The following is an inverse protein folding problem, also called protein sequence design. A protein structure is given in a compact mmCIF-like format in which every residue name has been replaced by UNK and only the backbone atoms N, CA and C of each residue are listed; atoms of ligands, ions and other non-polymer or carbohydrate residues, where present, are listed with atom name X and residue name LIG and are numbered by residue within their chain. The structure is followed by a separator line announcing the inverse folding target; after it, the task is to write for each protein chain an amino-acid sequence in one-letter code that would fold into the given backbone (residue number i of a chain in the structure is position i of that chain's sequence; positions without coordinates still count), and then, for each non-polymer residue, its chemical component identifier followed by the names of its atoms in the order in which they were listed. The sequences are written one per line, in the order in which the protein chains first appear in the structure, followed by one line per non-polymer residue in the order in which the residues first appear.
data_IF_493835005921
#
_entry.id   IF_493835005921
#
_cell.length_a   1.000
_cell.length_b   1.000
_cell.length_c   1.000
_cell.angle_alpha   90.00
_cell.angle_beta   90.00
_cell.angle_gamma   90.00
#
_symmetry.space_group_name_H-M   'P 1'
#
loop_
_entity.id
_entity.type
_entity.pdbx_description
1 polymer ?
#
# COMPACT_ATOMS: atom_id res chain seq x y z
N UNK A 1 -11.79 13.48 -21.01
CA UNK A 1 -13.07 14.12 -20.24
C UNK A 1 -14.54 13.35 -20.69
N UNK A 2 -14.06 12.55 -22.00
CA UNK A 2 -14.77 11.39 -22.44
C UNK A 2 -15.88 10.91 -21.53
N UNK A 3 -15.20 10.01 -20.15
CA UNK A 3 -15.80 9.57 -19.25
C UNK A 3 -17.10 10.33 -18.20
N UNK A 4 -16.91 11.53 -18.65
CA UNK A 4 -17.74 12.26 -17.71
C UNK A 4 -17.47 13.05 -16.38
N UNK A 5 -15.94 12.60 -15.87
CA UNK A 5 -15.12 12.79 -15.02
C UNK A 5 -14.90 14.10 -14.46
N UNK A 6 -15.29 15.00 -15.40
CA UNK A 6 -14.56 16.18 -15.27
C UNK A 6 -15.27 16.91 -14.28
N UNK A 7 -14.79 17.35 -13.29
CA UNK A 7 -15.93 18.55 -12.32
C UNK A 7 -14.94 19.85 -12.11
N UNK A 8 -15.96 21.04 -12.51
CA UNK A 8 -15.24 22.51 -12.33
C UNK A 8 -14.42 22.30 -10.70
N UNK A 9 -13.22 22.72 -11.40
CA UNK A 9 -12.09 23.42 -10.08
C UNK A 9 -11.93 24.68 -10.14
N UNK A 10 -11.07 25.26 -9.44
CA UNK A 10 -10.91 26.16 -9.12
C UNK A 10 -9.66 26.81 -9.81
N UNK A 11 -9.06 26.08 -10.78
CA UNK A 11 -8.20 26.18 -11.68
C UNK A 11 -8.77 26.69 -13.34
N UNK A 12 -8.19 28.12 -13.54
CA UNK A 12 -9.10 28.77 -14.54
C UNK A 12 -8.29 28.42 -15.59
N UNK A 13 -8.83 28.30 -16.69
CA UNK A 13 -8.16 28.84 -18.63
C UNK A 13 -7.26 29.92 -18.49
N UNK A 14 -6.36 30.02 -18.59
CA UNK A 14 -5.63 31.39 -18.13
C UNK A 14 -5.08 31.67 -19.91
N UNK A 15 -5.22 33.04 -20.22
CA UNK A 15 -5.08 33.68 -21.47
C UNK A 15 -4.31 34.63 -21.31
N UNK A 16 -3.29 34.64 -22.12
CA UNK A 16 -2.49 36.21 -22.08
C UNK A 16 -2.91 37.66 -22.55
N UNK A 17 -2.64 38.96 -22.68
CA UNK A 17 -3.24 39.81 -23.52
C UNK A 17 -2.83 39.89 -24.49
N UNK A 18 -2.01 38.81 -25.15
CA UNK A 18 -2.03 38.79 -26.80
C UNK A 18 -2.26 37.50 -27.12
N UNK A 19 -3.08 36.72 -26.21
CA UNK A 19 -4.33 35.87 -26.69
C UNK A 19 -3.26 34.42 -26.33
N UNK A 20 -2.41 34.60 -26.29
CA UNK A 20 -1.39 33.08 -25.84
C UNK A 20 -2.03 32.17 -24.34
N UNK A 21 -2.49 30.96 -24.78
CA UNK A 21 -2.82 30.20 -23.05
C UNK A 21 -1.94 30.16 -22.42
N UNK A 22 -1.79 30.76 -21.33
CA UNK A 22 -1.17 30.59 -19.93
C UNK A 22 -0.89 29.01 -19.17
N UNK A 23 -2.47 28.80 -18.96
CA UNK A 23 -2.72 27.70 -18.22
C UNK A 23 -4.00 26.79 -19.01
N UNK A 24 -4.34 25.42 -19.05
CA UNK A 24 -5.54 24.68 -19.51
C UNK A 24 -5.03 23.92 -20.68
N UNK A 25 -3.75 23.84 -21.31
CA UNK A 25 -3.92 23.20 -22.54
C UNK A 25 -4.44 21.70 -22.81
N UNK A 26 -3.82 21.20 -20.95
CA UNK A 26 -4.36 19.55 -21.24
C UNK A 26 -5.31 19.79 -21.33
N UNK A 27 -6.46 20.22 -20.92
CA UNK A 27 -7.88 20.23 -20.45
C UNK A 27 -8.24 21.22 -21.47
N UNK A 28 -8.25 21.89 -22.43
CA UNK A 28 -8.76 22.07 -23.85
C UNK A 28 -8.43 21.04 -24.91
N UNK A 29 -7.24 20.65 -25.04
CA UNK A 29 -6.63 19.19 -25.74
C UNK A 29 -7.47 18.44 -25.31
N UNK A 30 -7.89 17.59 -24.09
CA UNK A 30 -8.81 16.51 -23.86
C UNK A 30 -10.36 16.92 -24.54
N UNK A 31 -10.74 18.15 -24.03
CA UNK A 31 -11.83 18.46 -24.70
C UNK A 31 -12.05 18.30 -26.47
N UNK A 32 -11.34 18.70 -27.52
CA UNK A 32 -10.86 18.15 -28.81
C UNK A 32 -10.74 16.62 -28.65
N UNK A 33 -10.03 16.08 -28.16
CA UNK A 33 -9.87 14.53 -28.06
C UNK A 33 -11.03 13.94 -27.91
N UNK A 34 -11.92 14.17 -26.79
CA UNK A 34 -13.07 13.40 -26.34
C UNK A 34 -13.99 14.32 -26.95
N UNK A 35 -13.97 15.14 -27.54
CA UNK A 35 -15.38 15.78 -28.91
C UNK A 35 -16.56 16.63 -27.26
N UNK A 36 -16.38 16.58 -26.27
CA UNK A 36 -17.10 17.47 -25.19
C UNK A 36 -16.36 18.32 -24.55
N UNK A 37 -17.40 19.31 -24.68
CA UNK A 37 -17.48 20.96 -23.88
C UNK A 37 -17.40 20.91 -22.52
N UNK A 38 -16.85 21.58 -21.55
CA UNK A 38 -16.61 21.69 -19.89
C UNK A 38 -16.95 22.62 -19.73
N UNK A 39 -17.11 23.32 -18.58
CA UNK A 39 -17.00 24.24 -17.65
C UNK A 39 -16.17 24.49 -16.92
N UNK A 40 -15.27 25.73 -16.92
CA UNK A 40 -14.02 26.47 -16.35
C UNK A 40 -14.67 28.12 -15.86
N UNK A 41 -13.68 28.36 -15.33
CA UNK A 41 -13.41 29.69 -15.30
C UNK A 41 -12.31 30.51 -15.92
N UNK A 42 -12.25 31.26 -16.60
CA UNK A 42 -11.44 31.93 -17.77
C UNK A 42 -11.11 33.73 -17.02
N UNK A 43 -9.87 33.58 -17.05
CA UNK A 43 -8.71 34.54 -16.85
C UNK A 43 -8.10 34.94 -17.68
N UNK A 44 -8.72 36.15 -18.56
CA UNK A 44 -8.13 37.04 -19.83
C UNK A 44 -7.35 38.16 -19.08
N UNK A 45 -6.65 38.54 -20.50
CA UNK A 45 -5.38 39.90 -20.12
C UNK A 45 -4.73 39.33 -19.65
N UNK A 46 -3.96 38.31 -18.57
CA UNK A 46 -2.78 38.16 -18.02
C UNK A 46 -1.06 39.04 -18.56
N UNK A 47 -0.49 40.28 -18.02
CA UNK A 47 0.37 40.70 -18.98
C UNK A 47 1.48 40.70 -18.34
N UNK A 48 2.14 40.03 -17.17
CA UNK A 48 2.95 39.37 -16.06
C UNK A 48 3.52 38.22 -16.39
N UNK A 49 5.13 38.75 -17.17
CA UNK A 49 5.34 37.26 -17.39
C UNK A 49 5.86 36.51 -16.78
N UNK A 50 6.33 36.75 -15.44
CA UNK A 50 6.03 35.85 -13.85
C UNK A 50 4.84 34.88 -13.75
N UNK A 51 3.63 35.58 -13.78
CA UNK A 51 2.80 34.65 -13.50
C UNK A 51 2.77 33.41 -14.30
N UNK A 52 3.02 33.62 -15.38
CA UNK A 52 3.43 31.77 -16.12
C UNK A 52 4.47 30.90 -14.99
N UNK A 53 5.16 31.40 -14.68
CA UNK A 53 6.14 30.79 -13.05
C UNK A 53 5.15 30.44 -11.99
N UNK A 54 4.42 31.00 -11.74
CA UNK A 54 3.16 30.72 -10.67
C UNK A 54 2.15 29.87 -10.36
N UNK A 55 1.86 29.60 -12.21
CA UNK A 55 0.69 29.00 -12.69
C UNK A 55 1.03 26.91 -12.13
N UNK A 56 0.12 26.69 -11.78
CA UNK A 56 0.26 25.31 -10.91
C UNK A 56 1.68 24.97 -10.13
N UNK A 57 1.92 26.29 -9.06
CA UNK A 57 2.94 26.10 -8.38
C UNK A 57 2.30 25.86 -6.91
N UNK A 58 1.23 25.60 -7.03
CA UNK A 58 0.15 25.11 -5.99
C UNK A 58 0.26 23.66 -5.46
N UNK A 59 0.80 23.42 -3.89
CA UNK A 59 0.79 22.02 -3.63
C UNK A 59 -0.44 20.83 -3.96
N UNK A 60 0.12 20.08 -5.07
CA UNK A 60 -1.09 19.03 -5.46
C UNK A 60 -1.24 18.33 -3.75
N UNK A 61 -2.77 18.11 -3.83
CA UNK A 61 -3.24 17.82 -2.79
C UNK A 61 -2.67 16.00 -3.06
N UNK A 62 -2.00 16.11 -1.41
CA UNK A 62 -1.34 14.25 -1.55
C UNK A 62 -2.64 14.08 -1.44
N UNK A 63 -2.91 11.98 -1.72
CA UNK A 63 -3.88 11.21 -1.32
C UNK A 63 -4.45 11.58 -0.31
N UNK A 64 -3.49 11.74 1.33
CA UNK A 64 -3.93 11.85 2.26
C UNK A 64 -4.90 13.07 2.61
N UNK A 65 -4.23 14.40 1.96
CA UNK A 65 -5.18 15.15 1.74
C UNK A 65 -6.57 15.29 1.59
N UNK A 66 -6.27 14.49 0.26
CA UNK A 66 -7.84 14.28 0.19
C UNK A 66 -9.09 13.75 0.56
N UNK A 67 -8.39 12.29 1.32
CA UNK A 67 -9.23 11.58 2.29
C UNK A 67 -9.76 12.36 3.70
N UNK A 68 -8.91 13.72 3.78
CA UNK A 68 -8.86 13.99 5.14
C UNK A 68 -9.79 15.27 4.54
N UNK A 69 -10.06 15.94 3.85
CA UNK A 69 -11.05 16.90 2.68
C UNK A 69 -12.17 16.13 2.83
N UNK A 70 -12.21 14.91 2.58
CA UNK A 70 -13.72 13.98 2.48
C UNK A 70 -14.31 13.53 3.64
N UNK A 71 -13.72 14.17 5.15
CA UNK A 71 -14.27 13.49 5.93
C UNK A 71 -13.93 11.93 6.61
N UNK A 72 -13.11 11.40 6.11
CA UNK A 72 -12.84 9.97 6.73
C UNK A 72 -12.62 9.82 8.16
N UNK A 73 -13.02 8.69 8.98
CA UNK A 73 -13.03 8.64 10.61
C UNK A 73 -12.14 8.10 10.74
N UNK A 74 -11.46 7.34 10.00
CA UNK A 74 -9.48 7.28 10.27
C UNK A 74 -8.32 7.95 10.12
N UNK A 75 -7.31 7.58 10.25
CA UNK A 75 -6.24 8.06 9.77
C UNK A 75 -5.81 8.36 8.27
N UNK A 76 -6.12 9.82 7.60
CA UNK A 76 -6.06 9.66 6.49
C UNK A 76 -4.72 9.38 5.91
N UNK A 77 -3.56 9.59 6.26
CA UNK A 77 -2.31 8.94 6.16
C UNK A 77 -1.87 7.65 5.98
N UNK A 78 -2.51 6.74 7.33
CA UNK A 78 -2.79 5.23 6.86
C UNK A 78 -3.59 4.62 6.12
N UNK A 79 -4.92 5.47 6.32
CA UNK A 79 -5.75 4.83 4.59
C UNK A 79 -5.09 5.02 3.37
N UNK A 80 -4.84 6.37 3.74
CA UNK A 80 -3.83 6.56 1.96
C UNK A 80 -2.78 5.71 1.45
N UNK A 81 -2.30 5.07 2.80
CA UNK A 81 -0.58 4.23 2.30
C UNK A 81 -1.44 2.69 2.26
N UNK A 82 -2.65 2.16 2.91
CA UNK A 82 -3.26 0.93 2.71
C UNK A 82 -3.70 0.74 1.40
N UNK A 83 -4.67 1.73 0.94
CA UNK A 83 -5.10 2.32 -0.19
C UNK A 83 -4.03 1.62 -1.21
N UNK A 84 -2.74 2.91 -1.29
CA UNK A 84 -2.12 2.44 -2.18
C UNK A 84 -0.84 1.27 -2.59
N UNK A 85 -1.11 0.29 -0.87
CA UNK A 85 -0.80 -0.84 -1.38
C UNK A 85 -1.77 -2.23 -1.77
N UNK A 86 -2.77 -1.97 -1.74
CA UNK A 86 -3.95 -2.42 -1.83
C UNK A 86 -4.27 -2.39 -3.38
N UNK A 87 -3.93 -1.36 -4.05
CA UNK A 87 -4.14 -0.78 -5.48
C UNK A 87 -2.95 -1.50 -6.54
N UNK A 88 -1.76 -1.63 -5.73
CA UNK A 88 -0.83 -2.24 -6.29
C UNK A 88 -0.49 -3.14 -6.28
N UNK A 89 -1.21 -4.45 -5.34
CA UNK A 89 -1.73 -5.66 -4.90
C UNK A 89 -2.81 -6.12 -6.35
N UNK A 90 -3.20 -5.35 -6.62
CA UNK A 90 -4.17 -5.58 -7.11
C UNK A 90 -3.86 -5.92 -8.86
N UNK A 91 -3.24 -4.38 -8.91
CA UNK A 91 -2.23 -4.22 -10.16
C UNK A 91 -1.09 -5.20 -11.12
N UNK A 92 -0.96 -6.44 -9.81
CA UNK A 92 0.12 -7.14 -9.59
C UNK A 92 -0.18 -8.24 -10.34
N UNK A 93 0.02 -8.61 -11.50
CA UNK A 93 -0.52 -9.32 -12.60
C UNK A 93 -0.69 -11.20 -11.83
N UNK A 94 1.28 -11.21 -11.59
CA UNK A 94 1.34 -12.27 -10.90
C UNK A 94 2.01 -11.86 -9.40
N UNK A 95 1.18 -12.58 -8.48
CA UNK A 95 1.60 -11.71 -7.02
C UNK A 95 2.86 -11.89 -6.61
N UNK A 96 3.84 -12.69 -6.75
CA UNK A 96 4.85 -12.95 -6.57
C UNK A 96 5.96 -11.83 -6.82
N UNK A 97 5.37 -11.00 -7.91
CA UNK A 97 6.16 -9.74 -8.55
C UNK A 97 5.67 -9.00 -7.48
N UNK A 98 5.11 -8.72 -6.54
CA UNK A 98 4.35 -7.71 -5.52
C UNK A 98 5.91 -6.86 -5.22
N UNK A 99 6.06 -5.71 -4.74
CA UNK A 99 7.13 -5.09 -4.75
C UNK A 99 6.43 -3.73 -3.45
N UNK A 100 5.41 -3.54 -3.07
CA UNK A 100 4.81 -2.67 -2.53
C UNK A 100 4.04 -1.52 -3.50
N UNK A 101 4.58 -0.19 -3.04
CA UNK A 101 3.42 0.39 -3.94
C UNK A 101 4.83 0.97 -5.32
N UNK A 102 5.72 0.57 -5.56
CA UNK A 102 6.49 1.33 -6.53
C UNK A 102 6.12 0.54 -8.08
N UNK A 103 5.93 1.46 -8.81
CA UNK A 103 5.75 1.51 -9.98
C UNK A 103 4.02 1.39 -10.75
N UNK A 104 3.34 1.70 -8.96
CA UNK A 104 1.71 1.96 -9.37
C UNK A 104 1.35 3.15 -9.59
N UNK A 105 0.45 3.83 -10.41
CA UNK A 105 0.15 4.28 -11.14
C UNK A 105 -1.15 4.76 -10.23
N UNK A 106 -1.96 5.60 -9.34
CA UNK A 106 -2.73 5.94 -8.63
C UNK A 106 -2.60 7.13 -8.53
N UNK A 107 -3.64 7.93 -8.88
CA UNK A 107 -3.16 9.70 -8.99
C UNK A 107 -4.34 9.44 -7.37
N UNK A 108 -3.64 11.09 -6.87
CA UNK A 108 -4.85 11.38 -5.78
C UNK A 108 -6.24 11.63 -6.08
N UNK A 109 -6.55 12.24 -7.26
CA UNK A 109 -7.97 12.41 -7.77
C UNK A 109 -8.59 10.58 -7.81
N UNK A 110 -8.07 9.66 -7.32
CA UNK A 110 -8.48 8.48 -7.80
C UNK A 110 -8.98 7.71 -6.38
N UNK A 111 -8.46 8.09 -5.22
CA UNK A 111 -8.09 7.76 -3.86
C UNK A 111 -9.61 7.54 -3.20
N UNK A 112 -10.26 8.56 -3.82
CA UNK A 112 -11.61 8.82 -3.14
C UNK A 112 -12.71 7.71 -3.47
N UNK A 113 -12.80 7.86 -4.66
CA UNK A 113 -13.50 6.15 -5.09
C UNK A 113 -12.62 4.88 -4.93
N UNK A 114 -11.73 5.07 -4.99
CA UNK A 114 -11.38 3.43 -4.59
C UNK A 114 -11.52 2.80 -3.24
N UNK A 115 -11.58 3.75 -2.58
CA UNK A 115 -11.78 3.87 -0.48
C UNK A 115 -13.05 3.55 -0.82
N UNK A 116 -13.99 4.71 -1.39
CA UNK A 116 -15.55 4.11 -1.35
C UNK A 116 -16.05 2.42 -1.63
N UNK A 117 -15.15 2.49 -2.81
CA UNK A 117 -15.54 1.29 -3.66
C UNK A 117 -14.81 -0.24 -2.69
N UNK A 118 -14.02 0.04 -1.39
CA UNK A 118 -13.17 -0.48 -0.69
C UNK A 118 -13.65 -0.64 1.20
N UNK A 119 -14.28 -0.24 1.70
CA UNK A 119 -14.85 0.24 2.59
C UNK A 119 -14.20 -0.87 3.54
N UNK A 120 -13.40 -2.11 3.45
CA UNK A 120 -12.64 -3.12 4.62
C UNK A 120 -11.22 -2.12 4.04
N UNK A 121 -11.29 -1.80 4.09
CA UNK A 121 -9.86 -0.92 4.13
C UNK A 121 -9.97 0.14 5.66
N UNK A 122 -10.86 0.75 5.41
CA UNK A 122 -11.02 1.73 6.74
C UNK A 122 -11.19 0.72 8.02
N UNK A 123 -12.33 -0.17 7.92
CA UNK A 123 -12.31 -1.05 8.85
C UNK A 123 -10.92 -1.67 9.63
N UNK A 124 -10.08 -2.51 8.58
CA UNK A 124 -9.18 -3.19 9.28
C UNK A 124 -7.56 -1.83 9.50
N UNK A 125 -8.10 -0.45 9.24
CA UNK A 125 -7.29 0.65 9.58
C UNK A 125 -7.95 1.04 11.15
N UNK A 126 -9.08 1.01 11.38
CA UNK A 126 -9.35 2.07 12.62
C UNK A 126 -9.27 0.49 13.72
N UNK A 127 -9.42 -0.37 13.32
CA UNK A 127 -8.86 -1.89 13.99
C UNK A 127 -7.63 -1.77 14.78
N UNK A 128 -7.00 -1.50 13.71
CA UNK A 128 -4.91 -1.51 13.78
C UNK A 128 -4.62 -0.48 14.54
N UNK A 129 -5.04 0.80 14.34
CA UNK A 129 -5.04 1.61 14.87
C UNK A 129 -5.87 2.04 16.49
N UNK A 130 -6.49 1.40 16.70
CA UNK A 130 -6.78 0.95 18.05
C UNK A 130 -5.96 0.09 19.14
N UNK A 131 -4.93 -0.59 18.45
CA UNK A 131 -4.02 -1.42 19.01
C UNK A 131 -3.03 -1.01 19.18
N UNK A 132 -2.66 -0.52 18.10
CA UNK A 132 -0.90 0.32 17.73
C UNK A 132 -0.73 1.55 19.01
N UNK A 133 -1.87 2.51 18.72
CA UNK A 133 -2.40 3.40 19.68
C UNK A 133 -1.90 3.13 21.12
N UNK A 134 -2.82 1.66 21.80
CA UNK A 134 -2.30 1.32 23.01
C UNK A 134 -1.40 0.71 23.42
N UNK A 135 -0.66 -0.05 22.31
CA UNK A 135 0.98 -1.01 22.55
C UNK A 135 2.01 -0.45 21.58
N UNK A 136 1.75 1.29 21.27
CA UNK A 136 3.09 1.75 20.93
C UNK A 136 4.41 1.36 20.58
N UNK A 137 4.23 0.75 21.91
CA UNK A 137 6.04 0.60 22.13
C UNK A 137 6.43 -0.38 21.98
N UNK A 138 5.15 -1.44 22.08
CA UNK A 138 5.87 -3.38 21.68
C UNK A 138 5.14 -3.41 20.22
N UNK A 139 5.08 -2.77 19.55
CA UNK A 139 4.52 -2.69 17.97
C UNK A 139 5.94 -3.10 17.10
N UNK A 140 6.32 -3.72 16.58
CA UNK A 140 7.34 -4.50 15.89
C UNK A 140 7.44 -3.40 14.48
N UNK A 141 6.12 -2.94 13.94
CA UNK A 141 6.45 -2.70 12.63
C UNK A 141 4.92 -1.70 12.60
N UNK A 142 5.42 -0.89 11.38
CA UNK A 142 4.20 0.68 11.10
C UNK A 142 2.91 0.15 10.88
N UNK A 143 2.03 1.01 11.65
CA UNK A 143 0.16 0.75 11.10
C UNK A 143 -0.40 0.64 10.07
N UNK A 144 0.51 1.19 8.33
CA UNK A 144 -0.22 0.59 7.50
C UNK A 144 0.51 -0.98 7.21
N UNK A 145 1.51 -1.28 7.82
CA UNK A 145 1.59 -2.75 6.84
C UNK A 145 0.64 -4.09 8.06
N UNK A 146 0.42 -3.70 8.95
CA UNK A 146 -0.74 -4.26 10.05
C UNK A 146 -1.86 -3.89 9.59
N UNK A 147 -2.65 -3.03 8.98
CA UNK A 147 -3.83 -3.10 8.41
C UNK A 147 -4.01 -3.45 7.03
N UNK A 148 -2.71 -3.26 6.35
CA UNK A 148 -2.54 -4.19 5.01
C UNK A 148 -2.71 -5.33 5.20
N UNK A 149 -2.15 -6.29 6.20
CA UNK A 149 -2.07 -7.63 6.26
C UNK A 149 -3.21 -7.92 6.69
N UNK A 150 -4.14 -7.33 7.36
CA UNK A 150 -5.42 -7.19 8.36
C UNK A 150 -6.33 -7.78 7.22
N UNK A 151 -6.30 -6.71 6.07
CA UNK A 151 -7.20 -6.34 5.06
C UNK A 151 -7.14 -7.68 4.23
N UNK A 152 -5.97 -8.29 3.81
CA UNK A 152 -5.86 -8.87 2.79
C UNK A 152 -6.17 -10.29 3.58
N UNK A 153 -5.78 -10.42 4.49
CA UNK A 153 -5.93 -12.18 5.46
C UNK A 153 -7.73 -12.36 5.35
N UNK A 154 -8.29 -10.83 5.85
CA UNK A 154 -9.73 -10.88 5.72
C UNK A 154 -10.84 -11.22 4.73
N UNK A 155 -10.05 -10.66 3.39
CA UNK A 155 -10.71 -10.30 2.44
C UNK A 155 -10.40 -11.84 1.71
N UNK A 156 -9.27 -12.55 1.90
CA UNK A 156 -9.06 -13.99 1.46
C UNK A 156 -10.06 -14.63 2.44
N UNK A 157 -9.98 -14.76 3.50
CA UNK A 157 -11.20 -15.58 4.41
C UNK A 157 -12.80 -15.52 3.70
N UNK A 158 -12.52 -14.39 3.52
CA UNK A 158 -14.36 -14.13 3.05
C UNK A 158 -14.35 -14.73 1.34
N UNK A 159 -13.62 -15.47 0.62
CA UNK A 159 -13.53 -16.06 -0.45
C UNK A 159 -13.51 -17.13 -0.44
N UNK A 160 -13.92 -17.60 0.91
CA UNK A 160 -13.38 -19.47 1.53
C UNK A 160 -14.72 -19.67 2.78
N UNK A 161 -15.09 -20.95 2.65
CA UNK A 161 -15.64 -21.68 3.52
C UNK A 161 -14.42 -22.18 4.83
N UNK A 162 -14.82 -21.79 5.90
CA UNK A 162 -14.29 -22.44 7.41
C UNK A 162 -14.88 -23.07 7.72
N UNK A 163 -14.78 -24.58 8.65
CA UNK A 163 -15.79 -25.14 9.36
C UNK A 163 -15.38 -24.52 11.14
N UNK A 164 -14.09 -24.31 11.43
CA UNK A 164 -13.52 -23.68 12.56
C UNK A 164 -12.05 -23.26 11.93
N UNK A 165 -12.44 -21.77 12.70
CA UNK A 165 -11.31 -21.24 13.11
C UNK A 165 -10.30 -21.26 14.42
N UNK A 166 -9.40 -21.58 14.55
CA UNK A 166 -8.28 -21.58 15.75
C UNK A 166 -8.48 -20.19 16.24
N UNK A 167 -8.28 -19.27 15.04
CA UNK A 167 -7.98 -18.37 15.88
C UNK A 167 -8.83 -16.94 14.88
N UNK A 168 -9.13 -16.25 15.00
CA UNK A 168 -9.55 -14.79 13.88
C UNK A 168 -8.63 -13.69 13.75
N UNK A 169 -8.56 -13.25 12.62
CA UNK A 169 -7.33 -12.52 12.23
C UNK A 169 -7.38 -11.21 13.42
N UNK A 170 -8.37 -10.80 14.10
CA UNK A 170 -8.15 -9.71 15.18
C UNK A 170 -7.34 -9.81 16.19
N UNK A 171 -7.95 -11.43 17.05
CA UNK A 171 -7.15 -11.87 17.90
C UNK A 171 -5.14 -12.51 17.28
N UNK A 172 -5.32 -12.96 16.08
CA UNK A 172 -3.82 -13.31 15.38
C UNK A 172 -3.05 -11.58 15.70
N UNK A 173 -3.46 -10.55 14.92
CA UNK A 173 -2.82 -9.66 15.30
C UNK A 173 -2.76 -8.73 16.17
N UNK A 174 -3.92 -8.87 17.09
CA UNK A 174 -3.65 -8.30 18.53
C UNK A 174 -2.42 -8.54 19.45
N UNK A 175 -2.11 -10.13 19.50
CA UNK A 175 -1.16 -10.87 19.52
C UNK A 175 0.02 -10.35 19.19
N UNK A 176 0.36 -10.39 17.60
CA UNK A 176 1.77 -10.29 17.10
C UNK A 176 1.60 -8.65 17.61
N UNK A 177 0.80 -7.90 17.79
CA UNK A 177 0.62 -6.22 17.94
C UNK A 177 1.41 -5.88 19.42
N UNK A 178 0.50 -6.82 20.32
CA UNK A 178 0.50 -6.20 21.72
C UNK A 178 1.40 -7.15 22.95
N UNK A 179 2.14 -8.50 22.40
CA UNK A 179 2.40 -9.41 22.69
C UNK A 179 1.91 -9.95 23.83
N UNK A 180 0.24 -9.23 24.06
CA UNK A 180 -0.29 -10.29 25.19
C UNK A 180 -0.85 -11.87 24.95
N UNK A 181 -0.71 -12.29 25.95
CA UNK A 181 -0.73 -13.61 26.08
C UNK A 181 0.33 -15.01 24.83
N UNK A 182 1.22 -14.28 24.95
CA UNK A 182 2.68 -14.99 24.57
C UNK A 182 3.63 -15.57 25.89
N UNK A 183 3.30 -16.84 25.80
CA UNK A 183 3.73 -17.81 27.06
C UNK A 183 4.73 -19.06 26.55
N UNK A 184 5.03 -18.80 25.13
CA UNK A 184 6.54 -19.68 24.98
C UNK A 184 6.81 -19.11 24.00
N UNK A 185 8.43 -19.64 23.15
CA UNK A 185 8.87 -19.25 22.15
C UNK A 185 8.30 -20.04 21.10
N UNK A 186 7.45 -21.40 21.41
CA UNK A 186 6.83 -21.43 20.21
C UNK A 186 5.51 -21.21 19.46
N UNK A 187 4.85 -20.34 20.22
CA UNK A 187 3.80 -19.46 19.78
C UNK A 187 3.85 -18.65 18.77
N UNK A 188 3.20 -18.98 17.47
CA UNK A 188 3.90 -18.53 16.78
C UNK A 188 3.24 -17.26 16.29
N UNK A 189 2.84 -16.28 16.72
CA UNK A 189 2.77 -15.09 17.22
C UNK A 189 4.12 -14.79 18.08
N UNK A 190 4.91 -15.23 19.02
CA UNK A 190 6.32 -14.96 19.23
C UNK A 190 6.88 -14.96 18.15
N UNK A 191 7.36 -16.09 17.32
CA UNK A 191 8.32 -16.59 16.37
C UNK A 191 7.94 -15.24 15.05
N UNK A 192 6.68 -14.48 14.69
CA UNK A 192 6.36 -13.80 14.01
C UNK A 192 7.02 -12.24 14.84
N UNK A 193 6.70 -12.12 15.72
CA UNK A 193 7.32 -11.05 16.91
C UNK A 193 8.99 -11.02 16.89
N UNK A 194 9.88 -12.38 17.23
CA UNK A 194 10.80 -12.11 17.04
C UNK A 194 11.45 -12.06 15.69
N UNK A 195 11.06 -12.49 14.55
CA UNK A 195 11.51 -12.11 13.45
C UNK A 195 11.26 -10.82 13.08
N UNK A 196 10.45 -9.88 12.88
CA UNK A 196 9.95 -9.00 13.02
C UNK A 196 11.13 -7.76 13.59
N UNK A 197 11.44 -7.75 14.54
CA UNK A 197 12.38 -7.51 15.42
C UNK A 197 13.87 -7.13 14.65
N UNK A 198 14.14 -8.67 14.45
CA UNK A 198 15.38 -8.48 13.30
C UNK A 198 15.34 -8.09 12.07
N UNK A 199 14.27 -7.37 11.93
CA UNK A 199 14.19 -6.41 10.67
C UNK A 199 14.34 -5.20 11.01
N UNK A 200 14.11 -4.87 12.16
CA UNK A 200 13.81 -3.57 12.53
C UNK A 200 14.88 -1.99 11.78
N UNK A 201 16.40 -2.77 12.00
CA UNK A 201 17.49 -2.30 11.61
C UNK A 201 17.71 -2.05 10.16
N UNK A 202 16.90 -2.72 9.32
CA UNK A 202 17.09 -2.77 7.68
C UNK A 202 16.69 -2.18 7.25
N UNK A 203 17.04 -1.89 5.60
CA UNK A 203 16.30 -0.93 4.37
C UNK A 203 15.11 -0.97 4.30
N UNK A 204 14.46 0.15 4.45
CA UNK A 204 12.78 0.32 4.01
C UNK A 204 11.88 -0.48 3.33
N UNK A 205 12.80 -0.53 1.79
CA UNK A 205 12.17 -1.28 0.91
C UNK A 205 11.67 -2.60 0.92
N UNK A 206 13.36 -3.58 1.24
CA UNK A 206 13.05 -4.54 1.80
C UNK A 206 12.64 -5.40 3.11
N UNK A 207 12.20 -4.30 3.97
CA UNK A 207 11.67 -4.78 5.10
C UNK A 207 10.42 -4.80 4.96
N UNK A 208 9.28 -4.25 4.05
CA UNK A 208 8.09 -4.29 3.85
C UNK A 208 7.71 -5.71 3.17
N UNK A 209 8.27 -6.02 2.59
CA UNK A 209 8.23 -7.67 1.93
C UNK A 209 8.29 -8.97 3.14
N UNK A 210 9.44 -8.67 3.73
CA UNK A 210 9.70 -9.96 4.48
C UNK A 210 8.99 -9.51 5.69
N UNK A 211 8.46 -8.58 6.23
CA UNK A 211 7.64 -8.22 7.56
C UNK A 211 6.15 -8.96 6.93
N UNK A 212 5.36 -8.13 5.93
CA UNK A 212 4.14 -9.14 5.76
C UNK A 212 4.46 -10.69 5.32
N UNK A 213 5.63 -10.85 4.70
CA UNK A 213 5.40 -12.09 4.64
C UNK A 213 5.50 -13.17 6.15
N UNK A 214 6.26 -12.53 6.90
CA UNK A 214 6.51 -13.24 8.30
C UNK A 214 4.87 -13.02 8.96
N UNK A 215 4.26 -11.94 8.56
CA UNK A 215 2.83 -11.74 9.22
C UNK A 215 1.42 -12.84 8.65
N UNK A 216 1.86 -12.81 7.25
CA UNK A 216 1.17 -14.16 6.31
C UNK A 216 1.80 -15.60 7.00
N UNK A 217 3.27 -15.63 7.07
CA UNK A 217 3.17 -17.71 7.29
C UNK A 217 2.95 -17.39 8.55
N UNK A 218 2.57 -16.32 9.58
CA UNK A 218 2.62 -16.98 10.92
C UNK A 218 1.24 -17.14 10.67
N UNK A 219 0.45 -16.29 10.14
CA UNK A 219 -1.12 -16.60 9.80
C UNK A 219 -1.86 -18.24 9.85
N UNK A 220 -1.07 -18.28 8.07
CA UNK A 220 -0.90 -19.25 8.06
C UNK A 220 -0.65 -21.07 8.52
N UNK A 221 0.38 -20.80 9.48
CA UNK A 221 -0.19 -22.06 10.54
C UNK A 221 -1.05 -21.97 11.50
N UNK A 222 -1.76 -21.02 11.64
CA UNK A 222 -3.14 -21.19 12.72
C UNK A 222 -4.01 -22.30 11.66
N UNK A 223 -3.90 -22.42 10.28
CA UNK A 223 -4.84 -22.99 9.50
C UNK A 223 -3.93 -24.04 8.64
N UNK A 224 -2.60 -24.36 9.09
CA UNK A 224 -2.31 -25.76 8.70
C UNK A 224 -1.66 -25.84 6.91
N UNK A 225 -1.80 -24.47 6.72
CA UNK A 225 -1.10 -24.72 5.14
C UNK A 225 0.26 -24.52 5.38
N UNK A 226 0.94 -25.52 4.78
CA UNK A 226 2.57 -25.48 4.55
C UNK A 226 3.27 -24.08 4.17
N UNK A 227 3.93 -23.82 5.03
CA UNK A 227 5.08 -22.59 4.90
C UNK A 227 6.60 -23.43 4.66
N UNK A 228 7.50 -22.15 3.74
CA UNK A 228 8.63 -22.42 3.12
C UNK A 228 9.62 -22.79 4.78
N UNK A 229 10.61 -23.87 4.33
CA UNK A 229 11.13 -24.05 5.92
C UNK A 229 10.39 -24.50 7.04
N UNK A 230 9.33 -24.65 7.25
CA UNK A 230 8.45 -24.97 8.72
C UNK A 230 8.46 -23.87 9.41
N UNK A 231 8.65 -22.36 9.43
CA UNK A 231 9.42 -21.49 10.25
C UNK A 231 8.70 -19.89 9.31
N UNK A 232 8.27 -19.05 10.40
CA UNK A 232 7.90 -17.62 10.14
C UNK A 232 9.20 -16.71 9.38
N UNK A 233 10.39 -17.23 9.25
CA UNK A 233 11.41 -16.31 9.18
C UNK A 233 11.40 -16.60 7.16
N UNK A 234 11.97 -15.68 7.00
CA UNK A 234 12.22 -15.25 5.36
C UNK A 234 14.16 -15.04 4.99
N UNK A 235 14.25 -16.12 4.13
CA UNK A 235 15.94 -16.43 3.57
C UNK A 235 16.28 -15.16 3.30
N UNK A 236 17.55 -14.44 3.11
CA UNK A 236 18.06 -13.67 2.16
C UNK A 236 18.14 -14.13 1.02
N UNK A 237 18.32 -13.68 -0.50
CA UNK A 237 18.94 -13.80 -1.77
C UNK A 237 20.65 -13.34 -1.31
N UNK A 238 21.37 -14.09 -1.56
CA UNK A 238 23.19 -13.62 -0.94
C UNK A 238 23.43 -12.88 -1.56
N UNK A 239 24.37 -11.96 -1.36
CA UNK A 239 24.83 -10.61 -1.66
C UNK A 239 25.89 -11.20 -2.93
N UNK A 240 26.36 -12.11 -2.82
CA UNK A 240 27.35 -12.15 -3.57
C UNK A 240 27.09 -14.04 -3.68
N UNK A 241 27.04 -14.99 -5.50
CA UNK A 241 27.33 -16.08 -5.73
C UNK A 241 29.62 -16.47 -5.88
N UNK A 242 29.74 -17.54 -5.45
CA UNK A 242 31.22 -17.69 -6.02
C UNK A 242 30.88 -18.41 -6.78
N UNK A 243 32.00 -17.91 -7.76
CA UNK A 243 31.87 -18.48 -9.41
C UNK A 243 33.16 -19.90 -9.54
N UNK A 244 33.43 -20.44 -10.65
CA UNK A 244 34.00 -22.16 -10.55
C UNK A 244 35.69 -21.24 -9.51
N UNK A 245 36.23 -20.14 -9.96
CA UNK A 245 37.26 -19.42 -9.39
C UNK A 245 37.34 -19.26 -8.43
N UNK A 246 36.11 -19.31 -7.22
CA UNK A 246 36.03 -18.59 -5.77
C UNK A 246 35.55 -17.17 -5.39
N UNK A 247 35.77 -16.66 -6.89
CA UNK A 247 35.39 -15.08 -6.91
C UNK A 247 34.24 -14.35 -6.17
N UNK A 248 33.86 -13.48 -5.49
CA UNK A 248 32.57 -13.02 -5.49
C UNK A 248 32.30 -12.45 -6.30
N UNK A 249 31.17 -12.94 -7.36
CA UNK A 249 29.96 -11.97 -7.75
C UNK A 249 28.78 -11.52 -7.47
N UNK A 250 28.10 -10.14 -8.06
CA UNK A 250 27.06 -9.89 -6.93
C UNK A 250 26.11 -10.37 -7.87
N UNK A 251 24.89 -11.18 -7.21
CA UNK A 251 23.66 -11.74 -7.42
C UNK A 251 22.97 -10.43 -7.87
N UNK A 252 21.98 -10.58 -9.28
CA UNK A 252 21.32 -10.07 -9.95
C UNK A 252 19.94 -9.48 -8.79
N UNK A 253 20.09 -9.71 -7.61
CA UNK A 253 19.22 -9.68 -6.36
C UNK A 253 19.06 -9.45 -5.05
N UNK A 254 20.80 -9.60 -4.64
CA UNK A 254 21.52 -9.18 -4.09
C UNK A 254 20.56 -8.16 -3.03
N UNK A 255 20.67 -8.88 -1.57
CA UNK A 255 19.78 -8.59 -0.73
C UNK A 255 18.31 -9.11 -0.84
N UNK A 256 17.51 -9.17 -1.98
CA UNK A 256 16.10 -9.24 -2.14
C UNK A 256 16.00 -10.83 -0.99
N UNK A 257 14.61 -10.59 -0.92
CA UNK A 257 13.99 -11.89 0.14
C UNK A 257 14.05 -12.76 -0.85
N UNK A 258 14.88 -14.03 -0.63
CA UNK A 258 15.15 -15.62 -1.33
C UNK A 258 14.07 -16.14 -0.56
N UNK A 259 12.82 -16.27 -1.44
CA UNK A 259 11.16 -16.77 -0.94
C UNK A 259 10.41 -15.30 -2.45
N UNK A 260 10.07 -16.11 -2.97
CA UNK A 260 8.73 -15.81 -3.55
C UNK A 260 7.49 -15.56 -2.52
N UNK A 261 7.67 -13.54 -2.73
CA UNK A 261 6.32 -14.10 -2.04
C UNK A 261 5.05 -14.49 -2.32
N UNK A 262 4.88 -15.61 -1.70
CA UNK A 262 4.06 -16.85 -1.79
C UNK A 262 2.55 -16.12 -1.48
N UNK A 263 2.35 -15.07 -1.74
CA UNK A 263 0.77 -14.42 -1.91
C UNK A 263 -0.07 -15.60 -2.07
N UNK A 264 0.25 -16.06 -3.04
CA UNK A 264 -0.78 -17.42 -2.85
C UNK A 264 -0.84 -18.42 -1.56
N UNK A 265 0.32 -18.05 -0.90
CA UNK A 265 -0.10 -18.93 0.77
C UNK A 265 -0.80 -17.84 1.66
N UNK A 266 -0.98 -16.74 1.54
CA UNK A 266 -1.79 -15.67 2.20
C UNK A 266 -3.77 -16.59 2.62
N UNK A 267 -3.42 -17.27 1.48
CA UNK A 267 -4.52 -18.53 2.08
C UNK A 267 -3.91 -19.51 1.14
N UNK A 268 -2.60 -20.78 1.14
CA UNK A 268 -2.46 -21.61 0.12
C UNK A 268 -3.94 -21.94 -0.73
N UNK A 269 -3.73 -22.50 -2.38
CA UNK A 269 -5.20 -23.04 -2.53
C UNK A 269 -5.64 -24.04 -2.16
N UNK A 270 -6.56 -23.86 -1.38
CA UNK A 270 -7.34 -24.88 -0.85
C UNK A 270 -7.80 -25.89 -1.95
N UNK A 271 -6.72 -26.97 -2.11
CA UNK A 271 -7.64 -28.15 -3.04
C UNK A 271 -8.29 -29.28 -1.94
#
# INVERSE_FOLDING_TARGET
MENGKWCLTGEPIIISADGEILNGHHRLQACIEAGVGFIATITYGVTDDLSFAHIDVGNIRSRAQVLEMAGVKVSASVLSRVAMLAKAFEMTKNPFDFRGTQGTSFQPAEILGYVEDHEELAISVDFVSKIVKRHKRESQVSEPIYAFAHYLITQKLNQHTFNELSVTPEVYLTRVISSLGLESEDDVEYQVRNYLQSLVHESISYSLLCKLSAIFKGWNMHLDIPVSGNKVSVKRVALFKKDSDGNKIPLPSAGNCNGQLNLETVLGTFQ
#
